data_IF_972686600383
#
_entry.id   IF_972686600383
#
_cell.length_a   1.000
_cell.length_b   1.000
_cell.length_c   1.000
_cell.angle_alpha   90.00
_cell.angle_beta   90.00
_cell.angle_gamma   90.00
#
_symmetry.space_group_name_H-M   'P 1'
#
loop_
_entity.id
_entity.type
_entity.pdbx_description
1 polymer ?
#
# COMPACT_ATOMS: atom_id res chain seq x y z
N UNK A 1 32.54 14.42 6.74
CA UNK A 1 33.68 13.88 6.56
C UNK A 1 33.18 13.22 7.84
N UNK A 2 33.17 11.63 8.18
CA UNK A 2 33.29 11.03 9.14
C UNK A 2 34.92 10.66 9.67
N UNK A 3 34.81 10.92 11.05
CA UNK A 3 36.44 11.01 11.41
C UNK A 3 36.58 9.52 11.51
N UNK A 4 38.17 9.00 11.65
CA UNK A 4 38.58 7.53 11.51
C UNK A 4 37.95 6.94 12.82
N UNK A 5 37.49 7.68 13.90
CA UNK A 5 37.15 7.03 15.05
C UNK A 5 35.86 6.57 14.62
N UNK A 6 34.84 7.12 13.97
CA UNK A 6 33.61 7.06 13.62
C UNK A 6 33.59 5.89 12.70
N UNK A 7 34.64 5.91 11.75
CA UNK A 7 34.72 4.68 11.22
C UNK A 7 34.80 3.60 11.32
N UNK A 8 35.68 3.33 12.59
CA UNK A 8 36.08 2.20 13.28
C UNK A 8 35.33 1.45 13.94
N UNK A 9 34.17 2.33 14.85
CA UNK A 9 32.94 2.25 15.28
C UNK A 9 31.96 1.44 14.62
N UNK A 10 31.93 2.05 13.76
CA UNK A 10 30.82 1.69 12.23
C UNK A 10 31.32 0.60 11.98
N UNK A 11 32.31 0.23 11.27
CA UNK A 11 33.02 -1.16 11.33
C UNK A 11 32.77 -2.77 12.43
N UNK A 12 33.05 -2.28 13.73
CA UNK A 12 32.79 -2.71 14.95
C UNK A 12 31.21 -2.94 14.86
N UNK A 13 30.60 -2.09 15.23
CA UNK A 13 29.02 -2.57 14.72
C UNK A 13 28.37 -3.20 13.81
N UNK A 14 28.79 -2.96 12.58
CA UNK A 14 28.64 -3.58 11.54
C UNK A 14 29.38 -5.32 11.19
N UNK A 15 30.23 -5.21 12.00
CA UNK A 15 30.54 -6.91 12.44
C UNK A 15 29.73 -7.52 13.29
N UNK A 16 29.42 -6.87 14.33
CA UNK A 16 28.50 -7.64 15.50
C UNK A 16 27.24 -7.70 14.96
N UNK A 17 26.90 -6.88 14.40
CA UNK A 17 25.29 -6.91 13.62
C UNK A 17 24.88 -7.93 13.06
N UNK A 18 26.49 -8.56 11.73
CA UNK A 18 26.44 -9.30 11.05
C UNK A 18 26.48 -10.78 11.75
N UNK A 19 26.35 -11.06 12.91
CA UNK A 19 26.36 -12.58 13.79
C UNK A 19 24.84 -12.67 14.21
N UNK A 20 23.95 -11.24 14.50
CA UNK A 20 22.73 -11.78 14.52
C UNK A 20 21.88 -11.99 13.61
N UNK A 21 21.57 -13.05 13.60
CA UNK A 21 20.49 -13.49 12.60
C UNK A 21 18.98 -12.85 12.90
N UNK A 22 18.68 -12.74 14.17
CA UNK A 22 17.65 -12.07 14.28
C UNK A 22 17.45 -10.92 13.81
N UNK A 23 18.62 -9.79 14.28
CA UNK A 23 18.67 -8.63 13.41
C UNK A 23 18.78 -8.43 11.79
N UNK A 24 19.30 -9.43 11.31
CA UNK A 24 19.21 -9.51 9.83
C UNK A 24 17.52 -9.80 9.42
N UNK A 25 16.86 -10.93 10.10
CA UNK A 25 15.89 -10.83 9.96
C UNK A 25 14.67 -9.80 9.86
N UNK A 26 14.62 -8.86 11.04
CA UNK A 26 14.29 -7.64 11.45
C UNK A 26 14.35 -6.68 9.93
N UNK A 27 15.79 -6.41 9.59
CA UNK A 27 16.41 -5.43 8.75
C UNK A 27 15.70 -6.12 7.13
N UNK A 28 15.68 -7.58 7.12
CA UNK A 28 14.69 -7.74 5.95
C UNK A 28 13.77 -7.62 5.93
N UNK A 29 12.79 -7.78 6.91
CA UNK A 29 11.78 -7.60 6.98
C UNK A 29 11.38 -5.46 6.60
N UNK A 30 12.58 -4.36 6.70
CA UNK A 30 12.28 -3.47 6.05
C UNK A 30 12.89 -3.38 4.60
N UNK A 31 13.41 -4.58 4.21
CA UNK A 31 14.03 -3.81 3.13
C UNK A 31 12.39 -4.88 1.96
N UNK A 32 11.35 -6.15 2.68
CA UNK A 32 10.48 -5.85 2.01
C UNK A 32 9.31 -4.74 2.19
N UNK A 33 9.71 -4.13 1.93
CA UNK A 33 9.02 -2.58 1.42
C UNK A 33 8.58 -2.79 -0.03
N UNK A 34 7.26 -3.33 -0.24
CA UNK A 34 7.07 -4.22 -1.38
C UNK A 34 7.17 -2.98 -2.88
N UNK A 35 7.81 -3.04 -3.15
CA UNK A 35 8.30 -2.10 -4.88
C UNK A 35 6.70 -1.52 -5.16
N UNK A 36 6.61 -0.09 -4.97
CA UNK A 36 5.34 0.56 -5.10
C UNK A 36 4.24 -0.24 -5.84
N UNK A 37 3.03 -0.23 -4.91
CA UNK A 37 2.16 -0.74 -5.33
C UNK A 37 1.52 -0.79 -6.98
N UNK A 38 1.45 -1.79 -6.97
CA UNK A 38 0.66 -2.38 -8.22
C UNK A 38 -0.65 -1.55 -8.59
N UNK A 39 -0.92 -0.77 -9.70
CA UNK A 39 -1.81 -0.13 -9.84
C UNK A 39 -3.00 0.63 -9.24
N UNK A 40 -3.02 2.01 -8.75
CA UNK A 40 -3.61 2.34 -8.04
C UNK A 40 -5.03 2.67 -7.87
N UNK A 41 -5.42 1.43 -8.28
CA UNK A 41 -6.77 1.08 -8.55
C UNK A 41 -8.20 0.99 -7.37
N UNK A 42 -7.86 0.88 -6.23
CA UNK A 42 -8.59 1.56 -5.07
C UNK A 42 -8.87 3.04 -5.24
N UNK A 43 -7.47 4.01 -4.71
CA UNK A 43 -7.51 5.39 -4.87
C UNK A 43 -8.51 6.18 -6.21
N UNK A 44 -8.48 5.56 -7.24
CA UNK A 44 -8.89 5.94 -8.13
C UNK A 44 -10.48 5.67 -8.04
N UNK A 45 -10.61 4.37 -7.74
CA UNK A 45 -11.89 3.72 -7.90
C UNK A 45 -12.69 4.88 -6.63
N UNK A 46 -12.01 5.46 -5.47
CA UNK A 46 -12.76 6.54 -4.77
C UNK A 46 -13.03 7.49 -5.23
N UNK A 47 -12.20 7.99 -5.89
CA UNK A 47 -12.65 8.90 -6.58
C UNK A 47 -13.05 9.38 -7.15
N UNK A 48 -13.51 8.02 -8.43
CA UNK A 48 -14.57 8.00 -9.16
C UNK A 48 -16.08 7.88 -8.39
N UNK A 49 -16.11 7.23 -7.57
CA UNK A 49 -17.28 7.04 -6.82
C UNK A 49 -17.32 8.35 -5.97
N UNK A 50 -16.52 9.43 -5.41
CA UNK A 50 -16.57 10.84 -5.06
C UNK A 50 -17.17 11.71 -6.31
N UNK A 51 -17.20 11.60 -7.08
CA UNK A 51 -17.32 12.26 -8.56
C UNK A 51 -18.73 12.09 -8.88
N UNK A 52 -18.83 10.62 -8.53
CA UNK A 52 -20.71 9.80 -9.36
C UNK A 52 -21.86 10.24 -8.01
N UNK A 53 -21.21 10.10 -7.19
CA UNK A 53 -22.66 10.11 -5.98
C UNK A 53 -22.79 11.27 -6.07
N UNK A 54 -22.51 12.87 -6.11
CA UNK A 54 -23.81 13.75 -6.27
C UNK A 54 -24.19 13.73 -7.60
N UNK A 55 -23.67 13.69 -8.81
CA UNK A 55 -24.69 13.33 -10.02
C UNK A 55 -25.84 12.90 -10.05
N UNK A 56 -25.71 11.32 -8.99
CA UNK A 56 -26.72 10.51 -9.50
C UNK A 56 -27.15 10.84 -8.68
N UNK A 57 -27.46 11.14 -7.22
CA UNK A 57 -27.85 11.80 -6.13
C UNK A 57 -28.93 13.12 -6.69
N UNK A 58 -28.60 13.86 -7.41
CA UNK A 58 -28.77 14.85 -8.34
C UNK A 58 -30.22 14.29 -9.39
N UNK A 59 -29.53 13.57 -9.81
CA UNK A 59 -30.19 12.68 -11.54
C UNK A 59 -31.70 11.60 -11.32
N UNK A 60 -31.15 10.84 -9.84
CA UNK A 60 -31.93 9.58 -9.57
C UNK A 60 -32.27 9.51 -7.91
N UNK A 61 -31.46 10.62 -7.11
CA UNK A 61 -32.04 10.64 -6.09
C UNK A 61 -31.61 9.10 -5.44
N UNK A 62 -32.26 8.58 -3.64
CA UNK A 62 -31.20 8.26 -3.13
C UNK A 62 -31.48 6.82 -3.87
N UNK A 63 -32.95 6.18 -4.56
CA UNK A 63 -32.38 5.19 -5.54
C UNK A 63 -30.88 4.91 -6.61
N UNK A 64 -30.61 5.83 -6.89
CA UNK A 64 -29.52 6.24 -8.09
C UNK A 64 -27.97 5.84 -6.96
N UNK A 65 -28.39 6.56 -5.83
CA UNK A 65 -26.86 6.36 -5.07
C UNK A 65 -26.74 4.62 -4.35
N UNK A 66 -27.80 4.02 -4.33
CA UNK A 66 -27.69 2.53 -3.65
C UNK A 66 -27.33 1.73 -5.00
N UNK A 67 -27.82 1.96 -6.22
CA UNK A 67 -27.03 1.07 -7.59
C UNK A 67 -25.87 1.27 -7.60
N UNK A 68 -25.27 2.51 -7.30
CA UNK A 68 -24.05 2.85 -7.46
C UNK A 68 -23.19 2.52 -6.57
N UNK A 69 -23.49 2.50 -4.97
CA UNK A 69 -22.83 1.59 -3.78
C UNK A 69 -22.43 0.45 -4.27
N UNK A 70 -23.52 -0.41 -4.67
CA UNK A 70 -23.62 -1.68 -5.15
C UNK A 70 -22.57 -2.20 -6.11
N UNK A 71 -22.75 -1.76 -7.15
CA UNK A 71 -21.54 -1.53 -8.57
C UNK A 71 -20.13 -1.26 -7.86
N UNK A 72 -19.90 -0.02 -6.91
CA UNK A 72 -18.75 0.25 -6.39
C UNK A 72 -18.29 -1.24 -5.69
N UNK A 73 -19.06 -1.38 -4.65
CA UNK A 73 -18.55 -3.18 -3.89
C UNK A 73 -18.49 -4.16 -4.67
N UNK A 74 -19.11 -4.09 -5.90
CA UNK A 74 -18.51 -5.17 -6.91
C UNK A 74 -17.39 -4.98 -7.46
N UNK A 75 -17.07 -3.77 -8.04
CA UNK A 75 -15.71 -3.37 -8.19
C UNK A 75 -14.57 -3.91 -7.51
N UNK A 76 -15.03 -3.12 -6.31
CA UNK A 76 -13.76 -3.54 -5.05
C UNK A 76 -13.33 -5.24 -5.34
N UNK A 77 -14.63 -5.79 -4.85
CA UNK A 77 -14.44 -7.12 -5.61
C UNK A 77 -13.78 -7.72 -6.02
N UNK A 78 -13.71 -7.54 -7.33
CA UNK A 78 -13.40 -7.58 -8.40
C UNK A 78 -11.69 -7.96 -8.41
N UNK A 79 -11.38 -6.51 -7.70
CA UNK A 79 -10.18 -5.76 -7.90
C UNK A 79 -9.45 -6.87 -6.61
N UNK A 80 -10.15 -6.82 -5.76
CA UNK A 80 -9.78 -8.02 -4.47
C UNK A 80 -9.25 -9.47 -5.06
N UNK A 81 -10.64 -10.36 -5.76
CA UNK A 81 -10.43 -11.93 -6.20
C UNK A 81 -9.00 -11.60 -7.42
N UNK A 82 -8.83 -10.46 -8.08
CA UNK A 82 -7.97 -10.36 -9.31
C UNK A 82 -6.15 -10.67 -8.15
N UNK A 83 -6.27 -9.48 -7.75
CA UNK A 83 -4.97 -9.07 -6.73
C UNK A 83 -4.99 -10.69 -5.57
N UNK A 84 -5.84 -11.44 -5.49
CA UNK A 84 -5.58 -12.22 -4.43
C UNK A 84 -5.33 -14.08 -5.59
N UNK A 85 -5.46 -14.01 -7.26
CA UNK A 85 -5.38 -14.99 -7.92
C UNK A 85 -3.98 -14.49 -8.55
N UNK A 86 -3.31 -13.36 -8.32
CA UNK A 86 -1.87 -12.86 -8.60
C UNK A 86 -0.53 -13.30 -7.48
#
# INVERSE_FOLDING_TARGET
MLNDYERRALADLERSLKGDSEFAARMAGLADVPPAPAFPAVPILCALLFILVPLVMLLFGWAGVLIVLDVFAAAIAVVLIRRRNH
#
